data_IF_343891655184
#
_entry.id   IF_343891655184
#
_cell.length_a   1.000
_cell.length_b   1.000
_cell.length_c   1.000
_cell.angle_alpha   90.00
_cell.angle_beta   90.00
_cell.angle_gamma   90.00
#
_symmetry.space_group_name_H-M   'P 1'
#
loop_
_entity.id
_entity.type
_entity.pdbx_description
1 polymer ?
#
# COMPACT_ATOMS: atom_id res chain seq x y z
N UNK A 1 9.13 20.62 -3.16
CA UNK A 1 8.19 19.93 -3.36
C UNK A 1 6.91 20.67 -4.48
N UNK A 2 6.98 21.94 -4.22
CA UNK A 2 6.08 22.59 -4.78
C UNK A 2 6.27 22.35 -6.47
N UNK A 3 7.69 23.15 -6.87
CA UNK A 3 8.21 23.43 -7.94
C UNK A 3 7.80 22.13 -8.68
N UNK A 4 8.27 21.01 -8.01
CA UNK A 4 8.43 19.54 -8.42
C UNK A 4 6.87 19.12 -9.03
N UNK A 5 5.92 19.72 -7.90
CA UNK A 5 4.36 19.40 -8.40
C UNK A 5 3.99 20.24 -9.60
N UNK A 6 4.32 21.52 -9.44
CA UNK A 6 3.69 22.77 -10.36
C UNK A 6 4.14 22.41 -11.38
N UNK A 7 5.69 21.74 -12.32
CA UNK A 7 5.78 21.35 -13.54
C UNK A 7 5.63 20.27 -13.24
N UNK A 8 4.61 19.28 -13.08
CA UNK A 8 4.54 17.72 -13.10
C UNK A 8 5.90 16.83 -13.23
N UNK A 9 6.81 17.39 -12.71
CA UNK A 9 8.07 16.43 -12.62
C UNK A 9 8.29 15.49 -12.06
N UNK A 10 7.48 15.34 -11.07
CA UNK A 10 7.30 13.73 -10.15
C UNK A 10 6.56 12.43 -10.73
N UNK A 11 7.06 11.67 -10.70
CA UNK A 11 6.12 10.67 -10.86
C UNK A 11 4.85 9.94 -10.24
N UNK A 12 3.80 9.79 -11.00
CA UNK A 12 3.07 10.00 -9.81
C UNK A 12 2.33 8.56 -9.07
N UNK A 13 2.99 7.26 -10.35
CA UNK A 13 2.94 5.91 -9.49
C UNK A 13 4.37 5.89 -8.59
N UNK A 14 4.94 7.07 -8.05
CA UNK A 14 6.09 7.05 -6.85
C UNK A 14 5.16 7.29 -5.64
N UNK A 15 5.32 6.41 -4.83
CA UNK A 15 4.41 6.69 -3.75
C UNK A 15 5.51 6.89 -2.42
N UNK A 16 6.72 6.49 -2.53
CA UNK A 16 7.41 6.59 -1.48
C UNK A 16 7.84 8.11 -0.64
N UNK A 17 7.54 8.50 0.20
CA UNK A 17 8.28 9.83 0.80
C UNK A 17 7.30 10.75 0.09
N UNK A 18 6.33 11.04 -0.25
CA UNK A 18 5.20 11.89 -0.66
C UNK A 18 4.28 11.78 0.44
N UNK A 19 3.85 13.49 0.62
CA UNK A 19 2.96 13.42 1.29
C UNK A 19 1.75 12.64 1.00
N UNK A 20 0.16 12.23 1.99
CA UNK A 20 -1.18 11.75 1.46
C UNK A 20 -0.60 10.12 1.07
N UNK A 21 0.66 10.04 0.93
CA UNK A 21 0.64 8.74 -0.19
C UNK A 21 1.17 7.63 1.81
N UNK A 22 0.99 6.12 1.06
CA UNK A 22 1.51 5.10 1.90
C UNK A 22 1.60 3.88 1.21
N UNK A 23 1.83 3.08 2.03
CA UNK A 23 2.09 1.68 1.60
C UNK A 23 0.51 1.13 1.34
N UNK A 24 -0.27 1.23 1.80
CA UNK A 24 -1.44 0.71 1.78
C UNK A 24 -2.23 1.63 0.46
N UNK A 25 -2.19 3.19 0.00
CA UNK A 25 -2.43 3.76 -0.81
C UNK A 25 -1.75 2.81 -2.29
N UNK A 26 -0.49 2.31 -2.02
CA UNK A 26 0.06 1.79 -3.52
C UNK A 26 -0.35 0.35 -3.61
N UNK A 27 -0.83 -0.19 -2.53
CA UNK A 27 -1.22 -1.57 -2.95
C UNK A 27 -2.58 -1.90 -3.02
N UNK A 28 -3.82 -0.81 -2.24
CA UNK A 28 -4.93 -0.48 -2.99
C UNK A 28 -4.94 -0.38 -4.59
N UNK A 29 -4.13 0.73 -5.19
CA UNK A 29 -4.12 0.91 -6.32
C UNK A 29 -3.91 -0.36 -7.40
N UNK A 30 -2.52 -0.62 -6.86
CA UNK A 30 -1.73 -2.46 -7.81
C UNK A 30 -3.05 -3.36 -7.56
N UNK A 31 -3.95 -3.87 -6.60
CA UNK A 31 -4.34 -4.88 -6.15
C UNK A 31 -5.84 -4.53 -6.97
N UNK A 32 -6.70 -3.40 -6.83
CA UNK A 32 -7.59 -2.80 -7.72
C UNK A 32 -7.65 -3.41 -9.29
N UNK A 33 -6.53 -3.00 -9.72
CA UNK A 33 -6.08 -3.14 -10.75
C UNK A 33 -6.28 -4.49 -11.12
N UNK A 34 -5.80 -5.40 -10.45
CA UNK A 34 -5.48 -6.58 -10.76
C UNK A 34 -6.63 -7.41 -10.37
N UNK A 35 -7.56 -7.39 -9.21
CA UNK A 35 -8.97 -7.63 -9.52
C UNK A 35 -10.08 -7.41 -10.21
N UNK A 36 -9.83 -5.90 -10.46
CA UNK A 36 -11.00 -5.82 -11.94
C UNK A 36 -10.09 -6.41 -12.93
N UNK A 37 -9.01 -6.62 -13.63
CA UNK A 37 -8.84 -7.59 -14.56
C UNK A 37 -8.88 -9.05 -14.63
N UNK A 38 -8.69 -9.56 -13.12
CA UNK A 38 -9.38 -11.22 -13.41
C UNK A 38 -10.94 -11.17 -12.95
N UNK A 39 -11.10 -10.34 -12.76
CA UNK A 39 -13.27 -10.37 -12.88
C UNK A 39 -13.78 -10.16 -14.08
N UNK A 40 -12.69 -9.28 -14.87
CA UNK A 40 -13.21 -9.26 -16.84
C UNK A 40 -12.45 -10.64 -17.04
N UNK A 41 -12.45 -11.89 -16.38
CA UNK A 41 -12.03 -12.95 -17.26
C UNK A 41 -10.31 -13.24 -17.40
N UNK A 42 -9.35 -11.58 -17.33
CA UNK A 42 -8.10 -11.78 -17.45
C UNK A 42 -7.42 -12.55 -16.89
N UNK A 43 -6.22 -12.83 -16.70
CA UNK A 43 -4.95 -13.10 -15.95
C UNK A 43 -4.29 -12.08 -15.73
N UNK A 44 -3.36 -11.64 -14.85
CA UNK A 44 -2.45 -10.83 -14.19
C UNK A 44 -1.32 -11.42 -13.65
N UNK A 45 0.14 -11.16 -14.11
CA UNK A 45 0.94 -11.13 -13.58
C UNK A 45 1.82 -10.04 -12.45
N UNK A 46 2.08 -10.42 -11.41
CA UNK A 46 2.55 -9.16 -10.64
C UNK A 46 4.10 -9.72 -10.48
N UNK A 47 5.40 -8.78 -10.65
CA UNK A 47 6.54 -8.59 -10.26
C UNK A 47 6.93 -7.66 -9.39
N UNK A 48 7.87 -8.14 -8.68
CA UNK A 48 8.59 -7.35 -7.66
C UNK A 48 9.95 -7.43 -7.95
N UNK A 49 10.52 -6.37 -8.26
CA UNK A 49 11.72 -5.81 -8.32
C UNK A 49 12.52 -5.52 -7.29
N UNK A 50 13.89 -6.09 -6.79
CA UNK A 50 14.54 -5.86 -6.00
C UNK A 50 15.52 -4.97 -6.29
N UNK A 51 15.87 -3.79 -5.62
CA UNK A 51 16.88 -2.81 -5.98
C UNK A 51 18.20 -2.92 -4.98
N UNK A 52 18.99 -3.97 -4.75
CA UNK A 52 20.44 -3.79 -3.84
C UNK A 52 21.14 -2.59 -3.53
N UNK A 53 20.87 -2.05 -2.39
CA UNK A 53 21.60 -1.08 -1.98
C UNK A 53 21.15 0.52 -2.66
N UNK A 54 20.28 0.66 -3.16
CA UNK A 54 19.71 1.44 -4.35
C UNK A 54 19.67 3.19 -3.87
N UNK A 55 20.22 3.09 -2.52
CA UNK A 55 20.49 4.31 -1.88
C UNK A 55 21.64 5.07 -2.01
N UNK A 56 23.03 3.81 -1.80
CA UNK A 56 24.17 3.84 -1.79
C UNK A 56 24.80 4.04 -2.88
N UNK A 57 24.35 3.66 -4.34
CA UNK A 57 24.62 3.02 -5.79
C UNK A 57 24.54 4.13 -6.13
N UNK A 58 23.64 5.14 -5.56
CA UNK A 58 22.96 6.71 -6.54
C UNK A 58 24.72 7.38 -7.08
N UNK A 59 24.60 7.41 -8.35
CA UNK A 59 25.99 8.33 -9.18
C UNK A 59 25.86 9.75 -9.04
N UNK A 60 26.50 10.73 -8.21
CA UNK A 60 26.41 11.66 -8.48
C UNK A 60 26.73 12.92 -9.70
N UNK A 61 27.42 12.61 -10.40
CA UNK A 61 27.15 13.07 -11.93
C UNK A 61 25.96 12.76 -12.57
N UNK A 62 25.56 11.47 -12.56
CA UNK A 62 24.28 11.27 -13.43
C UNK A 62 22.93 12.32 -12.77
N UNK A 63 23.48 12.30 -11.16
CA UNK A 63 21.90 12.62 -10.58
C UNK A 63 21.96 14.25 -10.95
N UNK A 64 23.08 14.93 -10.78
CA UNK A 64 23.57 16.51 -10.99
C UNK A 64 22.77 16.39 -12.27
N UNK A 65 23.29 15.70 -13.25
CA UNK A 65 22.83 15.69 -15.05
C UNK A 65 21.49 15.79 -15.02
N UNK A 66 20.72 14.92 -14.76
CA UNK A 66 19.39 14.74 -14.58
C UNK A 66 18.64 15.95 -13.61
N UNK A 67 19.06 16.36 -12.77
CA UNK A 67 18.45 17.56 -11.74
C UNK A 67 18.44 18.85 -12.71
N UNK A 68 19.48 18.98 -13.49
CA UNK A 68 19.58 20.18 -14.77
C UNK A 68 19.16 19.65 -15.67
N UNK A 69 18.78 18.68 -16.52
CA UNK A 69 18.47 18.63 -17.71
C UNK A 69 17.28 17.49 -17.99
N UNK A 70 16.72 17.53 -16.94
CA UNK A 70 15.57 17.02 -16.82
C UNK A 70 14.40 17.41 -15.54
N UNK A 71 15.21 17.69 -14.60
CA UNK A 71 13.93 18.81 -13.53
C UNK A 71 14.33 20.17 -14.04
N UNK A 72 15.21 20.69 -14.58
CA UNK A 72 15.78 22.41 -15.03
C UNK A 72 16.48 22.55 -13.84
N UNK A 73 16.86 21.95 -13.08
CA UNK A 73 17.10 23.02 -11.61
C UNK A 73 18.80 23.62 -12.16
N UNK A 74 19.28 24.74 -11.83
CA UNK A 74 20.10 25.59 -12.31
C UNK A 74 20.32 26.90 -11.26
N UNK A 75 21.53 27.03 -12.11
CA UNK A 75 22.08 28.36 -10.95
C UNK A 75 22.69 28.18 -9.68
N UNK A 76 22.51 28.76 -8.87
CA UNK A 76 22.73 28.47 -7.05
C UNK A 76 22.16 27.34 -6.67
N UNK A 77 20.90 26.85 -7.23
CA UNK A 77 20.28 26.01 -6.53
C UNK A 77 20.94 24.74 -6.67
N UNK A 78 21.65 24.47 -8.14
CA UNK A 78 21.80 23.13 -8.48
C UNK A 78 23.50 23.32 -7.98
N UNK A 79 24.50 24.64 -8.02
CA UNK A 79 25.64 24.70 -7.17
C UNK A 79 25.53 24.16 -6.08
N UNK A 80 24.16 24.38 -4.86
CA UNK A 80 24.09 24.19 -3.42
C UNK A 80 24.19 22.73 -3.37
N UNK A 81 23.14 22.05 -4.48
CA UNK A 81 23.15 20.09 -4.54
C UNK A 81 24.28 19.60 -4.93
N UNK A 82 25.04 20.36 -6.06
CA UNK A 82 26.80 19.45 -6.46
C UNK A 82 27.55 19.85 -4.63
N UNK A 83 27.18 21.00 -3.87
CA UNK A 83 28.19 20.97 -2.05
C UNK A 83 27.54 20.24 -1.37
N UNK A 84 26.18 19.95 -1.50
CA UNK A 84 25.63 18.74 -0.67
C UNK A 84 25.94 17.67 -0.74
N UNK A 85 26.57 16.71 -2.04
CA UNK A 85 26.96 15.78 -2.61
C UNK A 85 28.34 15.36 -2.38
N UNK A 86 29.15 16.14 -3.17
CA UNK A 86 30.45 16.15 -3.67
C UNK A 86 31.48 16.42 -2.16
N UNK A 87 32.62 15.85 -2.37
CA UNK A 87 33.71 16.48 -1.43
C UNK A 87 33.59 15.81 0.67
N UNK A 88 32.59 14.66 0.33
CA UNK A 88 31.61 14.45 1.44
C UNK A 88 32.75 12.95 2.28
N UNK A 89 33.03 13.11 3.22
CA UNK A 89 33.71 11.80 3.96
C UNK A 89 33.52 11.12 5.23
N UNK A 90 33.27 10.25 5.42
CA UNK A 90 32.85 9.15 6.39
C UNK A 90 33.37 8.70 7.50
N UNK A 91 32.94 7.89 8.37
CA UNK A 91 34.00 7.50 9.34
C UNK A 91 33.14 6.46 9.93
N UNK A 92 33.10 5.05 10.30
CA UNK A 92 32.37 4.20 11.34
C UNK A 92 33.34 4.40 12.64
N UNK A 93 32.26 4.66 13.86
CA UNK A 93 32.57 4.61 15.02
C UNK A 93 31.54 4.13 15.96
N UNK A 94 32.64 3.30 16.60
CA UNK A 94 32.15 1.76 17.92
C UNK A 94 32.61 1.98 19.17
N UNK A 95 31.90 2.62 19.76
CA UNK A 95 32.46 3.19 21.47
C UNK A 95 33.28 4.38 21.07
N UNK A 96 34.57 3.87 21.74
CA UNK A 96 35.69 5.70 21.49
C UNK A 96 36.39 5.30 20.43
N UNK A 97 36.29 3.75 19.48
CA UNK A 97 37.29 3.93 18.32
C UNK A 97 36.52 4.51 17.15
N UNK A 98 37.18 4.64 16.39
CA UNK A 98 36.72 5.23 15.33
C UNK A 98 37.63 4.64 13.98
N UNK A 99 37.06 4.37 13.04
CA UNK A 99 37.55 4.30 11.32
C UNK A 99 38.94 5.15 11.19
N UNK A 100 39.91 5.04 10.25
CA UNK A 100 39.75 5.77 9.24
C UNK A 100 38.87 6.42 8.56
N UNK A 101 39.10 8.25 7.99
CA UNK A 101 38.04 8.88 7.43
C UNK A 101 38.25 8.28 5.96
N UNK A 102 37.12 8.19 5.33
CA UNK A 102 36.97 7.68 3.70
C UNK A 102 36.18 8.90 2.68
N UNK A 103 36.52 8.90 1.27
CA UNK A 103 35.54 9.61 0.87
C UNK A 103 34.69 8.53 0.72
N UNK A 104 33.42 9.90 0.48
CA UNK A 104 32.02 9.11 -0.08
C UNK A 104 31.86 9.55 -1.53
N UNK A 105 32.03 8.60 -2.45
CA UNK A 105 32.02 8.97 -4.07
C UNK A 105 30.42 8.94 -4.67
N UNK A 106 29.76 8.18 -4.10
CA UNK A 106 28.54 7.80 -4.42
C UNK A 106 27.55 7.88 -3.67
N UNK A 107 26.11 7.58 -3.46
CA UNK A 107 25.07 7.51 -2.73
C UNK A 107 24.39 8.76 -2.16
N UNK A 108 23.25 8.68 -1.70
CA UNK A 108 22.69 9.90 -0.97
C UNK A 108 22.49 9.33 0.72
N UNK A 109 23.14 10.79 1.85
CA UNK A 109 23.08 10.41 2.33
C UNK A 109 22.00 9.76 3.21
N UNK A 110 22.30 8.57 3.78
CA UNK A 110 20.82 7.71 4.81
C UNK A 110 20.78 8.70 5.60
N UNK A 111 19.03 8.80 5.98
CA UNK A 111 18.62 9.59 7.24
C UNK A 111 18.52 11.29 6.66
N UNK A 112 18.99 11.31 5.77
CA UNK A 112 18.96 13.09 5.25
C UNK A 112 17.46 12.94 4.80
N UNK A 113 17.20 14.19 4.88
CA UNK A 113 15.98 15.03 4.45
C UNK A 113 15.78 14.72 3.00
N UNK A 114 17.05 15.32 1.79
CA UNK A 114 16.85 15.33 0.99
C UNK A 114 17.05 13.96 0.23
N UNK A 115 17.91 12.98 0.94
CA UNK A 115 17.38 11.58 0.11
C UNK A 115 17.06 10.82 -0.81
N UNK A 116 16.31 10.63 -0.38
CA UNK A 116 14.54 10.18 -0.03
C UNK A 116 13.94 11.00 -1.98
N UNK A 117 14.44 12.11 -1.89
CA UNK A 117 14.00 12.85 -3.20
C UNK A 117 14.66 12.81 -4.23
N UNK A 118 16.04 13.08 -3.67
CA UNK A 118 17.07 12.29 -4.62
C UNK A 118 17.15 11.38 -5.42
N UNK A 119 16.73 10.28 -4.88
CA UNK A 119 16.85 8.87 -5.22
C UNK A 119 15.54 8.85 -6.00
N UNK A 120 14.14 9.75 -5.64
CA UNK A 120 13.15 9.36 -6.54
C UNK A 120 13.43 9.77 -8.04
N UNK A 121 14.13 11.01 -8.02
CA UNK A 121 14.34 11.84 -9.13
C UNK A 121 15.44 11.59 -10.08
N UNK A 122 16.28 10.33 -9.13
CA UNK A 122 17.14 9.27 -9.61
C UNK A 122 16.40 8.45 -10.71
N UNK A 123 15.59 7.94 -10.06
CA UNK A 123 14.61 6.91 -10.54
C UNK A 123 13.43 7.48 -11.71
N UNK A 124 13.26 8.70 -11.87
CA UNK A 124 12.22 9.44 -12.75
C UNK A 124 12.17 8.53 -14.16
N UNK A 125 13.50 8.67 -15.00
CA UNK A 125 13.14 8.29 -15.85
C UNK A 125 13.08 6.86 -16.24
N UNK A 126 12.73 6.08 -15.46
CA UNK A 126 12.22 4.27 -15.05
C UNK A 126 10.93 4.57 -15.61
N UNK A 127 10.31 5.44 -14.90
CA UNK A 127 8.81 5.30 -16.00
C UNK A 127 8.52 5.99 -16.69
N UNK A 128 9.23 6.42 -17.37
CA UNK A 128 9.12 6.11 -19.04
C UNK A 128 9.36 4.90 -19.67
N UNK A 129 10.51 4.26 -19.15
CA UNK A 129 10.91 3.18 -19.76
C UNK A 129 9.28 1.90 -19.38
N UNK A 130 8.59 2.23 -18.63
CA UNK A 130 7.49 1.65 -18.53
C UNK A 130 6.01 1.65 -19.64
N UNK A 131 6.15 2.93 -19.66
CA UNK A 131 4.77 3.37 -20.41
C UNK A 131 5.14 3.13 -21.64
N UNK A 132 6.89 3.10 -21.89
CA UNK A 132 6.84 2.52 -23.44
C UNK A 132 6.31 1.34 -24.05
N UNK A 133 6.04 0.39 -22.87
CA UNK A 133 5.75 -1.17 -23.20
C UNK A 133 4.73 -0.91 -22.91
N UNK A 134 3.53 -0.31 -22.38
CA UNK A 134 2.45 0.23 -21.54
C UNK A 134 2.16 -0.89 -20.69
N UNK A 135 3.26 -1.61 -19.60
CA UNK A 135 2.93 -2.05 -18.65
C UNK A 135 2.85 -1.34 -17.25
N UNK A 136 1.83 -1.19 -16.57
CA UNK A 136 1.18 -0.84 -15.76
C UNK A 136 2.25 -0.90 -14.07
N UNK A 137 2.58 0.00 -13.59
CA UNK A 137 3.40 0.03 -12.56
C UNK A 137 3.26 0.82 -11.31
N UNK A 138 3.93 0.88 -10.30
CA UNK A 138 3.61 1.74 -8.66
C UNK A 138 5.19 1.35 -8.62
N UNK A 139 5.58 2.53 -7.92
CA UNK A 139 7.04 2.69 -7.15
C UNK A 139 6.69 3.17 -5.73
N UNK A 140 7.34 2.25 -4.95
CA UNK A 140 7.16 2.49 -3.13
C UNK A 140 8.76 2.80 -3.05
N UNK A 141 9.51 3.75 -2.98
CA UNK A 141 11.09 4.26 -2.79
C UNK A 141 11.45 3.53 -3.66
N UNK A 142 12.51 2.37 -3.44
CA UNK A 142 13.15 1.61 -4.17
C UNK A 142 12.07 0.17 -4.26
N UNK A 143 11.30 0.26 -3.72
CA UNK A 143 10.51 -1.15 -3.88
C UNK A 143 9.15 -0.64 -5.74
N UNK A 144 10.12 -1.54 -6.45
CA UNK A 144 9.07 -1.50 -7.91
C UNK A 144 8.04 -2.98 -8.42
N UNK A 145 6.88 -2.44 -8.42
CA UNK A 145 5.77 -3.19 -8.73
C UNK A 145 5.22 -2.95 -10.26
N UNK A 146 5.89 -4.12 -10.89
CA UNK A 146 4.98 -4.04 -12.25
C UNK A 146 4.11 -5.38 -12.29
N UNK A 147 3.02 -5.12 -13.02
CA UNK A 147 1.79 -5.41 -13.35
C UNK A 147 1.12 -5.55 -14.40
N UNK A 148 0.90 -6.57 -15.33
CA UNK A 148 0.32 -7.07 -16.29
C UNK A 148 -0.91 -7.30 -16.78
N UNK A 149 -2.32 -6.95 -17.07
CA UNK A 149 -3.41 -7.85 -17.33
C UNK A 149 -2.97 -8.81 -18.69
N UNK A 150 -3.47 -9.85 -18.72
CA UNK A 150 -3.59 -10.59 -20.21
C UNK A 150 -4.95 -11.55 -20.37
N UNK A 151 -4.78 -11.98 -21.70
CA UNK A 151 -5.83 -13.01 -22.22
C UNK A 151 -5.09 -13.74 -22.90
N UNK A 152 -4.94 -15.19 -22.20
CA UNK A 152 -4.78 -16.47 -22.47
C UNK A 152 -5.03 -16.54 -24.41
N UNK A 153 -5.71 -15.84 -24.72
CA UNK A 153 -5.90 -15.34 -26.38
C UNK A 153 -4.87 -14.84 -26.90
N UNK A 154 -4.40 -14.17 -26.47
CA UNK A 154 -3.48 -13.24 -27.14
C UNK A 154 -2.79 -13.89 -27.75
N UNK A 155 -1.59 -13.82 -28.95
CA UNK A 155 -0.33 -14.19 -29.31
C UNK A 155 0.58 -14.29 -28.79
N UNK A 156 1.45 -13.11 -27.83
CA UNK A 156 2.45 -13.02 -26.93
C UNK A 156 1.81 -12.57 -25.95
N UNK A 157 1.02 -12.85 -25.09
CA UNK A 157 0.44 -12.19 -23.79
C UNK A 157 1.63 -11.16 -22.88
N UNK A 158 2.53 -12.09 -22.67
CA UNK A 158 3.74 -11.82 -22.17
C UNK A 158 4.80 -11.14 -22.09
N UNK A 159 4.58 -10.99 -23.72
CA UNK A 159 6.07 -10.00 -24.31
C UNK A 159 6.23 -8.35 -23.82
N UNK A 160 5.24 -7.65 -23.90
CA UNK A 160 5.61 -6.36 -23.29
C UNK A 160 6.41 -6.36 -22.04
N UNK A 161 6.00 -7.16 -21.06
CA UNK A 161 6.35 -7.45 -19.86
C UNK A 161 8.02 -7.27 -19.76
N UNK A 162 8.03 -8.76 -20.81
CA UNK A 162 9.69 -9.35 -20.94
C UNK A 162 10.73 -8.66 -21.68
N UNK A 163 9.85 -7.85 -22.83
CA UNK A 163 11.06 -6.80 -23.03
C UNK A 163 11.01 -5.57 -22.30
N UNK A 164 10.18 -5.10 -21.27
CA UNK A 164 10.06 -4.26 -20.68
C UNK A 164 11.21 -4.61 -19.55
N UNK A 165 11.34 -5.91 -19.13
CA UNK A 165 12.30 -5.92 -17.81
C UNK A 165 13.68 -5.89 -18.83
N UNK A 166 13.81 -6.44 -19.25
CA UNK A 166 14.93 -5.97 -20.50
C UNK A 166 15.49 -4.77 -20.91
N UNK A 167 14.34 -4.06 -21.24
CA UNK A 167 14.99 -2.63 -20.92
C UNK A 167 14.98 -1.67 -19.46
N UNK A 168 14.34 -2.15 -18.75
CA UNK A 168 15.00 -2.05 -17.33
C UNK A 168 16.25 -2.30 -16.70
N UNK A 169 16.43 -3.61 -16.85
CA UNK A 169 17.86 -4.34 -16.52
C UNK A 169 18.80 -3.57 -17.11
N UNK A 170 19.03 -3.29 -18.93
CA UNK A 170 19.82 -1.92 -19.54
C UNK A 170 19.92 -1.25 -18.49
N UNK A 171 19.16 -0.33 -18.78
CA UNK A 171 19.15 1.15 -17.70
C UNK A 171 19.64 1.24 -16.46
N UNK A 172 19.08 0.38 -15.56
CA UNK A 172 19.52 0.04 -14.37
C UNK A 172 21.04 -0.08 -14.48
N UNK A 173 21.95 -1.05 -15.22
CA UNK A 173 23.39 -1.09 -15.57
C UNK A 173 23.95 -0.12 -16.10
N UNK A 174 23.47 0.74 -16.80
CA UNK A 174 23.84 2.35 -17.36
C UNK A 174 23.47 3.27 -15.97
N UNK A 175 22.47 3.37 -15.08
CA UNK A 175 22.78 4.32 -14.02
C UNK A 175 23.32 3.27 -12.72
N UNK A 176 24.26 2.50 -13.21
CA UNK A 176 24.73 2.15 -11.59
C UNK A 176 23.95 1.32 -10.46
N UNK A 177 22.68 1.16 -10.85
CA UNK A 177 21.83 0.51 -10.20
C UNK A 177 22.24 -1.11 -10.35
N UNK A 178 22.25 -1.64 -9.01
CA UNK A 178 22.21 -3.51 -9.07
C UNK A 178 20.50 -3.89 -9.13
N UNK A 179 20.18 -4.51 -10.50
CA UNK A 179 19.20 -5.72 -9.76
C UNK A 179 19.47 -6.65 -9.57
N UNK A 180 18.83 -7.48 -8.25
CA UNK A 180 18.31 -8.56 -7.79
C UNK A 180 17.82 -9.16 -8.62
N UNK A 181 18.22 -10.10 -9.36
CA UNK A 181 17.62 -11.43 -10.05
C UNK A 181 16.96 -12.13 -9.32
N UNK A 182 18.20 -12.36 -8.27
CA UNK A 182 17.42 -14.01 -7.03
C UNK A 182 16.58 -13.57 -5.95
N UNK A 183 16.52 -11.96 -5.94
CA UNK A 183 15.56 -11.17 -5.26
C UNK A 183 13.93 -11.04 -5.41
N UNK A 184 13.92 -11.10 -7.08
CA UNK A 184 12.81 -10.90 -7.99
C UNK A 184 12.04 -11.90 -7.83
N UNK A 185 10.74 -11.55 -7.24
CA UNK A 185 9.60 -12.33 -7.37
C UNK A 185 8.08 -12.47 -8.08
N UNK A 186 7.53 -13.02 -8.68
CA UNK A 186 6.64 -12.99 -9.72
C UNK A 186 5.58 -13.89 -9.17
N UNK A 187 4.38 -13.13 -9.01
CA UNK A 187 3.01 -14.35 -8.82
C UNK A 187 2.03 -13.99 -9.95
N UNK A 188 1.06 -15.42 -10.15
CA UNK A 188 0.12 -14.92 -11.15
C UNK A 188 -1.03 -15.14 -10.81
N UNK A 189 -1.95 -14.04 -11.48
CA UNK A 189 -3.64 -14.30 -10.56
C UNK A 189 -4.12 -14.67 -11.60
N UNK A 190 -5.22 -15.88 -11.54
CA UNK A 190 -6.22 -16.27 -12.32
C UNK A 190 -7.63 -15.74 -12.48
N UNK A 191 -8.77 -15.63 -13.03
CA UNK A 191 -9.84 -15.65 -13.19
C UNK A 191 -10.67 -16.09 -12.17
N UNK A 192 -10.41 -17.80 -11.90
CA UNK A 192 -10.86 -18.70 -11.14
C UNK A 192 -9.97 -18.77 -9.80
N UNK A 193 -10.52 -19.48 -8.73
CA UNK A 193 -9.41 -19.99 -7.81
C UNK A 193 -8.80 -21.15 -8.15
N UNK A 194 -9.21 -21.68 -9.11
CA UNK A 194 -8.61 -23.26 -9.60
C UNK A 194 -6.67 -23.10 -9.67
N UNK A 195 -6.24 -24.42 -9.19
CA UNK A 195 -4.69 -24.80 -8.93
C UNK A 195 -4.12 -24.17 -10.28
N UNK A 196 -4.94 -25.14 -11.16
CA UNK A 196 -3.81 -24.41 -12.58
C UNK A 196 -3.44 -23.50 -13.14
N UNK A 197 -2.23 -23.27 -13.28
CA UNK A 197 -1.19 -22.25 -13.91
C UNK A 197 -1.41 -22.65 -15.23
N UNK A 198 -2.07 -21.68 -15.73
CA UNK A 198 -2.09 -21.99 -17.45
C UNK A 198 -0.43 -22.04 -17.96
N UNK A 199 -0.61 -22.73 -19.01
CA UNK A 199 0.91 -22.45 -19.68
C UNK A 199 1.45 -21.13 -20.34
N UNK A 200 1.89 -20.61 -19.67
CA UNK A 200 2.45 -19.17 -20.34
C UNK A 200 4.02 -19.00 -19.98
N UNK A 201 4.65 -18.84 -21.05
CA UNK A 201 5.89 -18.28 -21.08
C UNK A 201 6.03 -17.28 -20.74
N UNK A 202 6.35 -17.09 -19.30
CA UNK A 202 7.48 -16.12 -18.56
C UNK A 202 8.90 -16.46 -18.95
N UNK A 203 9.40 -16.96 -19.56
CA UNK A 203 10.56 -17.16 -19.45
C UNK A 203 11.56 -17.11 -18.52
N UNK A 204 12.40 -16.27 -18.09
CA UNK A 204 13.16 -16.41 -16.83
C UNK A 204 12.41 -16.00 -15.62
N UNK A 205 11.27 -15.27 -15.58
CA UNK A 205 10.38 -15.35 -14.47
C UNK A 205 9.32 -16.77 -14.15
N UNK A 206 9.41 -17.64 -14.87
CA UNK A 206 8.75 -19.19 -14.49
C UNK A 206 9.39 -19.80 -13.33
N UNK A 207 10.88 -19.39 -13.23
CA UNK A 207 11.57 -20.16 -12.18
C UNK A 207 11.09 -19.13 -10.70
N UNK A 208 11.06 -17.70 -10.76
CA UNK A 208 10.74 -16.71 -9.95
C UNK A 208 8.93 -17.01 -9.58
N UNK A 209 8.21 -17.56 -10.07
CA UNK A 209 6.59 -17.78 -9.91
C UNK A 209 6.67 -18.32 -8.31
N UNK A 210 5.64 -17.50 -7.18
CA UNK A 210 5.38 -18.28 -6.19
C UNK A 210 3.80 -18.09 -6.22
N UNK A 211 3.33 -18.83 -5.15
CA UNK A 211 1.96 -18.94 -5.03
C UNK A 211 1.77 -18.26 -3.59
N UNK A 212 2.56 -17.15 -3.30
CA UNK A 212 2.39 -16.52 -2.20
C UNK A 212 4.08 -15.25 -2.17
N UNK A 213 3.63 -13.57 -2.31
CA UNK A 213 4.52 -13.39 -2.74
C UNK A 213 4.21 -12.22 -0.77
N UNK A 214 5.51 -11.44 -0.79
CA UNK A 214 5.20 -10.04 -0.04
C UNK A 214 5.77 -9.19 -0.30
N UNK A 215 4.62 -8.08 -0.76
CA UNK A 215 4.71 -6.69 -0.95
C UNK A 215 4.30 -5.95 0.26
N UNK A 216 5.40 -4.87 0.23
CA UNK A 216 5.25 -3.87 1.06
C UNK A 216 4.58 -4.15 2.99
N UNK A 217 5.18 -5.58 2.68
CA UNK A 217 4.44 -6.06 4.38
C UNK A 217 3.59 -6.84 4.08
N UNK A 218 2.82 -6.55 3.14
CA UNK A 218 1.43 -7.48 3.32
C UNK A 218 1.91 -8.77 2.02
N UNK A 219 1.22 -10.04 2.46
CA UNK A 219 1.20 -11.66 1.67
C UNK A 219 0.43 -10.94 0.96
N UNK A 220 0.56 -11.85 -0.14
CA UNK A 220 -0.49 -11.71 -1.14
C UNK A 220 -0.51 -13.24 -1.50
N UNK A 221 -1.43 -13.71 -1.80
CA UNK A 221 -1.43 -15.33 -2.49
C UNK A 221 -2.33 -15.15 -3.78
N UNK A 222 -1.95 -16.16 -4.53
CA UNK A 222 -2.36 -16.11 -5.93
C UNK A 222 -3.97 -16.12 -6.02
N UNK A 223 -4.23 -17.07 -5.16
CA UNK A 223 -6.15 -16.63 -4.99
C UNK A 223 -6.98 -15.91 -4.24
N UNK A 224 -5.76 -14.50 -3.73
CA UNK A 224 -6.13 -13.60 -3.26
C UNK A 224 -6.94 -13.83 -2.13
N UNK A 225 -6.89 -14.78 -0.87
CA UNK A 225 -7.42 -15.17 -0.07
C UNK A 225 -7.19 -14.28 1.14
N UNK A 226 -5.60 -13.81 1.47
CA UNK A 226 -4.79 -13.49 2.28
C UNK A 226 -4.75 -14.04 3.34
N UNK A 227 -5.22 -15.27 3.52
CA UNK A 227 -5.14 -16.17 4.53
C UNK A 227 -3.60 -16.46 5.07
N UNK A 228 -2.53 -16.57 4.26
CA UNK A 228 -1.40 -16.48 4.66
C UNK A 228 -0.92 -15.36 5.27
N UNK A 229 -1.29 -14.35 4.34
CA UNK A 229 -0.89 -12.50 5.63
C UNK A 229 -1.48 -12.99 6.93
N UNK A 230 -3.04 -12.65 7.36
CA UNK A 230 -4.20 -13.21 8.17
C UNK A 230 -3.27 -13.96 9.09
N UNK A 231 -2.75 -15.65 8.58
CA UNK A 231 -2.06 -15.90 9.09
C UNK A 231 -0.82 -15.70 10.47
N UNK A 232 0.47 -14.83 9.71
CA UNK A 232 0.88 -14.36 10.18
C UNK A 232 0.60 -13.33 11.22
N UNK A 233 -0.07 -12.38 10.61
CA UNK A 233 -0.49 -11.20 12.18
C UNK A 233 -1.35 -12.02 13.14
N UNK A 234 -1.98 -12.79 12.93
CA UNK A 234 -2.73 -13.58 14.24
C UNK A 234 -1.48 -14.36 14.64
N UNK A 235 -0.66 -15.11 14.31
CA UNK A 235 0.76 -15.56 15.14
C UNK A 235 1.64 -14.88 15.50
N UNK A 236 1.79 -13.58 15.20
CA UNK A 236 2.84 -12.14 15.68
C UNK A 236 1.78 -11.88 16.67
N UNK A 237 0.29 -11.56 16.38
CA UNK A 237 -0.57 -10.75 17.51
C UNK A 237 -0.56 -11.74 18.82
N UNK A 238 -0.83 -12.50 18.73
CA UNK A 238 -0.54 -14.02 19.77
C UNK A 238 0.95 -13.61 20.79
N UNK A 239 1.47 -13.99 19.97
CA UNK A 239 3.27 -14.25 20.38
C UNK A 239 3.54 -12.95 21.27
N UNK A 240 3.09 -11.19 21.06
CA UNK A 240 3.25 -10.10 21.48
C UNK A 240 2.15 -10.41 22.54
N UNK A 241 1.05 -10.71 22.82
CA UNK A 241 -0.17 -11.04 24.13
C UNK A 241 0.34 -11.76 25.14
N UNK A 242 1.30 -13.03 24.45
CA UNK A 242 2.01 -13.60 25.37
C UNK A 242 3.52 -12.98 26.42
N UNK A 243 3.73 -12.23 25.64
CA UNK A 243 5.05 -11.79 26.03
C UNK A 243 4.43 -10.46 27.39
N UNK A 244 3.54 -9.57 26.59
CA UNK A 244 2.98 -8.39 27.48
C UNK A 244 2.01 -8.96 28.38
N UNK A 245 1.66 -10.19 28.60
CA UNK A 245 1.75 -10.97 29.74
C UNK A 245 2.17 -11.15 31.09
N UNK A 246 3.93 -11.39 30.83
CA UNK A 246 4.84 -11.46 31.62
C UNK A 246 4.79 -9.58 32.26
N UNK A 247 4.79 -8.97 31.68
CA UNK A 247 4.94 -7.04 32.21
C UNK A 247 3.92 -6.62 32.85
N UNK A 248 2.59 -7.05 32.89
CA UNK A 248 1.34 -6.86 33.00
C UNK A 248 0.72 -6.41 33.75
N UNK A 249 1.54 -6.90 35.48
CA UNK A 249 1.47 -6.76 36.79
C UNK A 249 2.50 -5.48 36.78
N UNK A 250 3.25 -5.09 36.52
CA UNK A 250 4.15 -3.93 36.27
C UNK A 250 3.53 -2.53 35.71
N UNK A 251 2.53 -2.57 34.98
CA UNK A 251 2.03 -1.50 34.03
C UNK A 251 0.59 -1.07 34.58
N UNK A 252 -0.24 0.28 34.34
CA UNK A 252 -1.23 0.97 34.52
C UNK A 252 -2.20 0.27 33.50
N UNK A 253 -3.36 0.49 33.60
CA UNK A 253 -4.49 -0.02 32.46
C UNK A 253 -4.13 0.42 31.45
N UNK A 254 -3.68 2.65 31.33
CA UNK A 254 -3.51 3.47 30.42
C UNK A 254 -2.33 2.92 29.37
N UNK A 255 -1.15 2.22 30.06
CA UNK A 255 -0.01 2.22 29.53
C UNK A 255 0.19 0.85 29.04
N UNK A 256 -0.82 -0.58 29.85
CA UNK A 256 -0.88 -1.86 29.04
C UNK A 256 -1.72 -1.10 27.62
N UNK A 257 -3.02 -0.62 27.56
CA UNK A 257 -3.91 -0.07 26.54
C UNK A 257 -2.90 0.44 24.94
N UNK A 258 -1.71 0.77 26.03
CA UNK A 258 -0.77 2.03 24.68
C UNK A 258 -0.42 0.63 24.38
N UNK A 259 0.18 0.33 24.91
CA UNK A 259 1.22 -0.58 24.35
C UNK A 259 0.23 -2.25 23.42
N UNK A 260 -1.01 -2.41 24.08
CA UNK A 260 -1.79 -3.28 23.20
C UNK A 260 -2.25 -2.56 21.47
N UNK A 261 -2.36 -1.47 21.62
CA UNK A 261 -2.21 -0.07 20.35
C UNK A 261 -1.15 -0.89 19.79
N UNK A 262 0.12 -0.46 20.11
CA UNK A 262 1.22 -0.29 19.90
C UNK A 262 1.98 -1.98 19.34
N UNK A 263 1.16 -2.41 19.62
CA UNK A 263 2.35 -3.88 19.46
C UNK A 263 1.11 -5.15 18.46
N UNK A 264 -0.52 -4.81 18.87
CA UNK A 264 -1.49 -5.76 18.69
C UNK A 264 -2.78 -4.96 17.68
N UNK A 265 -3.06 -4.02 17.84
CA UNK A 265 -3.60 -3.15 16.95
C UNK A 265 -3.66 -2.31 15.72
N UNK A 266 -1.83 -1.57 15.83
CA UNK A 266 -1.06 -1.77 14.59
C UNK A 266 -1.51 -2.38 13.48
N UNK A 267 -0.79 -3.61 14.03
CA UNK A 267 -0.38 -5.02 12.93
C UNK A 267 -2.60 -5.38 12.07
N UNK A 268 -3.30 -5.63 13.38
CA UNK A 268 -4.96 -5.24 13.06
C UNK A 268 -5.54 -4.15 11.63
N UNK A 269 -4.33 -3.29 12.22
CA UNK A 269 -4.70 -1.95 11.01
C UNK A 269 -4.30 -1.95 9.68
N UNK A 270 -3.07 -2.47 10.04
CA UNK A 270 -2.27 -2.58 8.29
C UNK A 270 -2.40 -2.34 7.41
N UNK A 271 -2.35 -1.58 6.28
CA UNK A 271 -3.33 -2.23 4.95
C UNK A 271 -4.36 -2.74 4.78
N UNK A 272 -5.52 -2.71 6.32
CA UNK A 272 -6.41 -3.34 6.70
C UNK A 272 -8.00 -3.20 5.26
N UNK A 273 -7.19 -2.22 4.86
CA UNK A 273 -8.44 -2.04 3.76
C UNK A 273 -8.93 -3.07 2.21
N UNK A 274 -7.35 -3.86 2.37
CA UNK A 274 -7.11 -4.27 1.39
C UNK A 274 -8.37 -5.94 1.75
N UNK A 275 -8.37 -5.92 3.00
CA UNK A 275 -9.27 -7.05 3.36
C UNK A 275 -10.70 -6.88 3.31
N UNK A 276 -11.30 -6.02 2.11
CA UNK A 276 -12.26 -5.43 2.29
C UNK A 276 -13.12 -6.91 1.08
N UNK A 277 -14.15 -7.66 1.36
CA UNK A 277 -15.09 -8.63 0.65
C UNK A 277 -13.82 -9.74 1.18
N UNK A 278 -12.94 -10.03 1.92
CA UNK A 278 -12.75 -11.21 1.75
C UNK A 278 -13.45 -12.47 3.15
N UNK A 279 -13.20 -13.56 2.68
CA UNK A 279 -13.95 -14.48 3.03
C UNK A 279 -14.07 -14.38 4.89
N UNK A 280 -15.11 -14.80 5.38
CA UNK A 280 -15.80 -13.97 7.10
C UNK A 280 -14.92 -15.22 7.83
N UNK A 281 -14.51 -16.23 7.21
CA UNK A 281 -13.56 -17.20 8.45
C UNK A 281 -12.25 -16.82 8.21
N UNK A 282 -11.53 -15.80 7.32
CA UNK A 282 -10.00 -14.82 7.26
C UNK A 282 -10.78 -14.00 8.20
N UNK A 283 -11.44 -13.28 8.20
CA UNK A 283 -11.82 -11.62 8.99
C UNK A 283 -12.32 -12.47 10.55
N UNK A 284 -12.76 -12.96 10.76
CA UNK A 284 -13.35 -14.13 12.08
C UNK A 284 -11.68 -14.44 12.91
N UNK A 285 -10.34 -14.79 12.28
CA UNK A 285 -9.06 -15.11 12.93
C UNK A 285 -8.79 -13.90 12.99
N UNK A 286 -8.80 -12.74 12.58
CA UNK A 286 -8.57 -11.55 13.71
C UNK A 286 -9.03 -10.56 14.43
N UNK A 287 -10.53 -11.06 14.17
CA UNK A 287 -11.72 -10.87 15.43
C UNK A 287 -11.35 -11.52 16.75
N UNK A 288 -10.66 -13.18 16.40
CA UNK A 288 -10.41 -13.37 18.24
C UNK A 288 -9.07 -12.81 17.79
N UNK A 289 -8.30 -12.56 17.44
CA UNK A 289 -7.38 -11.81 18.00
C UNK A 289 -7.26 -10.18 18.76
N UNK A 290 -8.52 -9.91 18.27
CA UNK A 290 -8.74 -8.34 19.06
C UNK A 290 -9.81 -8.81 19.96
N UNK A 291 -10.43 -9.75 20.20
CA UNK A 291 -11.33 -10.24 21.35
C UNK A 291 -10.34 -10.47 22.71
N UNK A 292 -8.89 -11.24 22.18
CA UNK A 292 -8.37 -11.77 23.13
C UNK A 292 -7.27 -10.89 24.01
N UNK A 293 -6.88 -9.46 23.04
CA UNK A 293 -6.50 -8.76 23.64
C UNK A 293 -7.76 -7.29 24.34
N UNK A 294 -8.80 -7.29 23.60
CA UNK A 294 -9.44 -6.89 24.96
C UNK A 294 -9.99 -7.60 25.95
N UNK A 295 -10.40 -8.76 26.40
CA UNK A 295 -10.35 -9.56 27.40
C UNK A 295 -8.71 -9.48 28.16
N UNK A 296 -8.21 -9.62 27.68
CA UNK A 296 -6.46 -9.12 28.34
C UNK A 296 -6.36 -7.62 28.95
N UNK A 297 -6.91 -6.86 28.39
CA UNK A 297 -6.55 -5.61 28.97
C UNK A 297 -7.63 -5.18 29.78
N UNK A 298 -8.59 -5.63 30.03
CA UNK A 298 -9.74 -5.49 30.79
C UNK A 298 -9.96 -6.71 32.07
N UNK A 299 -9.12 -7.53 32.20
CA UNK A 299 -8.88 -8.68 32.87
C UNK A 299 -10.31 -9.57 32.66
N UNK A 300 -10.91 -9.65 31.83
CA UNK A 300 -12.18 -10.47 31.52
C UNK A 300 -11.71 -11.86 31.24
N UNK A 301 -12.66 -13.17 31.56
CA UNK A 301 -12.32 -14.58 31.40
C UNK A 301 -12.56 -15.29 29.71
N UNK A 302 -12.24 -16.23 29.39
CA UNK A 302 -12.28 -16.13 28.18
C UNK A 302 -13.58 -16.58 27.44
N UNK A 303 -14.48 -16.86 28.80
CA UNK A 303 -16.21 -16.77 27.96
C UNK A 303 -17.34 -16.16 28.35
N UNK A 304 -15.97 -14.82 28.73
CA UNK A 304 -17.23 -13.59 28.99
C UNK A 304 -17.42 -13.07 27.70
N UNK A 305 -18.96 -12.59 27.54
CA UNK A 305 -19.47 -12.13 26.15
C UNK A 305 -18.61 -10.62 26.09
N UNK A 306 -18.10 -10.64 24.56
CA UNK A 306 -17.10 -10.12 24.32
C UNK A 306 -17.76 -8.35 23.54
N UNK A 307 -19.22 -8.69 22.83
CA UNK A 307 -20.05 -7.42 22.64
C UNK A 307 -19.69 -6.39 23.54
N UNK A 308 -20.11 -6.53 24.86
CA UNK A 308 -20.18 -5.27 25.84
C UNK A 308 -18.69 -4.81 25.71
N UNK A 309 -17.72 -5.89 26.00
CA UNK A 309 -16.39 -5.65 26.45
C UNK A 309 -15.73 -5.00 25.67
N UNK A 310 -16.23 -5.31 24.02
CA UNK A 310 -15.58 -3.98 22.86
C UNK A 310 -16.01 -2.77 22.83
N UNK A 311 -17.59 -2.93 23.30
CA UNK A 311 -18.40 -1.36 23.48
C UNK A 311 -17.69 -0.73 24.55
N UNK A 312 -17.61 -1.36 25.47
CA UNK A 312 -16.64 -0.33 26.98
C UNK A 312 -15.89 0.31 26.86
N UNK A 313 -15.06 -0.52 25.29
CA UNK A 313 -13.28 0.01 25.25
C UNK A 313 -13.67 0.97 23.69
N UNK A 314 -15.07 1.50 23.43
CA UNK A 314 -14.82 1.78 22.36
C UNK A 314 -13.98 1.73 21.11
N UNK A 315 -14.09 0.04 20.84
CA UNK A 315 -12.93 -0.83 19.90
C UNK A 315 -14.08 -1.15 18.87
N UNK A 316 -13.95 -0.71 17.63
CA UNK A 316 -14.80 -1.03 16.92
C UNK A 316 -14.55 -2.58 16.16
N UNK A 317 -15.60 -3.60 16.14
CA UNK A 317 -14.94 -4.81 14.99
C UNK A 317 -14.20 -5.05 14.47
N UNK A 318 -13.22 -5.78 13.74
CA UNK A 318 -12.63 -5.68 12.08
C UNK A 318 -13.46 -5.59 11.24
N UNK A 319 -14.46 -5.78 11.36
CA UNK A 319 -15.11 -5.49 9.64
C UNK A 319 -15.66 -4.15 9.82
N UNK A 320 -16.05 -3.17 10.37
CA UNK A 320 -16.29 -2.13 10.39
C UNK A 320 -15.10 -1.22 10.67
N UNK A 321 -13.75 -2.05 11.07
CA UNK A 321 -12.07 -0.88 11.04
C UNK A 321 -11.99 -1.02 9.61
N UNK A 322 -12.06 -1.96 8.88
CA UNK A 322 -11.84 -2.25 7.07
C UNK A 322 -12.65 -1.19 6.77
N UNK A 323 -13.99 -1.33 7.01
CA UNK A 323 -15.05 -0.22 6.07
C UNK A 323 -15.08 0.68 6.68
N UNK A 324 -14.17 1.26 7.42
CA UNK A 324 -13.63 3.06 8.36
C UNK A 324 -12.35 3.07 7.57
N UNK A 325 -11.80 2.46 7.06
CA UNK A 325 -10.20 2.42 6.47
C UNK A 325 -10.58 2.68 4.93
N UNK A 326 -11.51 1.83 4.26
CA UNK A 326 -11.76 2.25 3.21
C UNK A 326 -12.78 3.87 2.70
N UNK A 327 -13.60 3.95 3.58
CA UNK A 327 -14.28 4.89 3.30
C UNK A 327 -13.35 6.54 3.99
N UNK A 328 -12.52 6.11 4.71
CA UNK A 328 -11.43 7.50 5.36
C UNK A 328 -10.49 7.32 3.73
N UNK A 329 -10.29 6.75 2.92
CA UNK A 329 -9.26 6.88 1.99
C UNK A 329 -10.43 7.27 0.48
N UNK A 330 -12.07 7.23 1.00
CA UNK A 330 -13.09 7.68 -0.22
C UNK A 330 -13.00 9.18 -0.25
N UNK A 331 -13.22 9.87 1.16
CA UNK A 331 -13.20 10.86 2.15
C UNK A 331 -11.70 11.80 1.55
N UNK A 332 -11.03 11.81 1.81
CA UNK A 332 -9.45 11.95 1.24
C UNK A 332 -9.58 12.00 0.17
N UNK A 333 -9.62 11.08 -0.99
CA UNK A 333 -9.38 11.07 -2.19
C UNK A 333 -11.01 12.43 -3.08
N UNK A 334 -11.73 12.36 -2.22
CA UNK A 334 -12.50 13.50 -2.57
C UNK A 334 -12.26 14.94 -2.38
N UNK A 335 -11.15 15.17 -1.18
CA UNK A 335 -11.17 16.52 -0.66
C UNK A 335 -9.59 16.23 -1.08
N UNK A 336 -8.99 16.27 -2.17
CA UNK A 336 -7.35 16.41 -2.45
C UNK A 336 -6.87 15.56 -1.34
N UNK A 337 -6.94 15.08 -0.67
CA UNK A 337 -6.12 14.25 0.94
C UNK A 337 -5.39 12.91 0.61
N UNK A 338 -5.57 12.38 -0.50
CA UNK A 338 -5.05 11.44 -0.99
C UNK A 338 -4.42 11.31 -2.77
N UNK A 339 -3.48 10.35 -2.74
CA UNK A 339 -3.26 10.40 -4.18
C UNK A 339 -3.88 10.22 -5.38
N UNK A 340 -3.70 11.08 -6.45
CA UNK A 340 -4.37 11.06 -7.90
C UNK A 340 -4.76 10.20 -8.24
N UNK A 341 -3.90 8.97 -8.23
CA UNK A 341 -4.35 7.50 -8.66
C UNK A 341 -5.58 6.85 -8.22
N UNK A 342 -5.67 6.97 -6.73
CA UNK A 342 -7.15 6.81 -6.32
C UNK A 342 -8.13 7.51 -5.95
N UNK A 343 -7.63 9.19 -6.46
CA UNK A 343 -9.19 9.70 -6.32
C UNK A 343 -9.93 9.25 -8.10
N UNK A 344 -9.31 9.31 -9.30
CA UNK A 344 -9.23 8.63 -10.20
C UNK A 344 -10.30 6.88 -10.63
N UNK A 345 -10.10 6.73 -9.28
CA UNK A 345 -10.43 5.53 -9.36
C UNK A 345 -12.21 5.57 -8.51
N UNK A 346 -12.27 6.69 -8.37
CA UNK A 346 -13.90 7.27 -7.59
C UNK A 346 -14.41 8.32 -8.86
N UNK A 347 -15.92 7.65 -9.12
CA UNK A 347 -16.21 9.09 -10.35
C UNK A 347 -17.44 9.23 -9.33
N UNK A 348 -18.07 10.65 -9.36
CA UNK A 348 -18.98 11.17 -9.20
C UNK A 348 -20.16 10.61 -9.84
N UNK A 349 -21.55 10.44 -9.04
CA UNK A 349 -22.53 10.37 -10.15
C UNK A 349 -23.18 11.23 -10.44
N UNK A 350 -23.87 11.56 -11.76
CA UNK A 350 -24.12 12.77 -12.33
C UNK A 350 -25.39 12.10 -13.18
N UNK A 351 -26.30 12.86 -12.36
CA UNK A 351 -27.77 11.88 -12.89
C UNK A 351 -28.27 12.63 -14.60
N UNK A 352 -28.67 12.02 -15.11
CA UNK A 352 -28.63 12.69 -16.36
C UNK A 352 -30.23 13.59 -16.29
N UNK A 353 -30.70 13.92 -15.31
CA UNK A 353 -31.83 14.46 -15.28
C UNK A 353 -31.50 15.49 -13.96
N UNK A 354 -32.13 16.69 -13.67
CA UNK A 354 -32.11 17.08 -12.30
C UNK A 354 -32.62 16.57 -11.31
N UNK A 355 -32.47 15.79 -10.77
CA UNK A 355 -33.08 14.97 -9.69
C UNK A 355 -32.64 15.41 -8.40
N UNK A 356 -33.52 15.66 -6.99
CA UNK A 356 -33.42 15.89 -6.18
C UNK A 356 -31.78 14.89 -5.04
N UNK A 357 -31.39 13.97 -6.23
CA UNK A 357 -30.07 13.38 -5.65
C UNK A 357 -29.28 13.92 -6.13
N UNK A 358 -28.83 15.06 -7.01
CA UNK A 358 -28.19 15.40 -7.50
C UNK A 358 -27.01 16.02 -6.27
N UNK A 359 -27.89 16.28 -5.42
CA UNK A 359 -26.85 17.33 -4.25
C UNK A 359 -26.25 15.53 -2.87
N UNK A 360 -26.66 14.55 -3.21
CA UNK A 360 -26.33 13.57 -2.35
C UNK A 360 -24.90 13.25 -2.18
N UNK A 361 -24.20 13.70 -3.06
CA UNK A 361 -22.86 12.77 -3.26
C UNK A 361 -22.27 11.88 -3.27
N UNK A 362 -23.30 11.35 -4.10
CA UNK A 362 -22.98 10.01 -4.49
C UNK A 362 -22.02 9.51 -5.66
N UNK A 363 -21.55 8.22 -5.62
CA UNK A 363 -21.30 7.82 -6.43
C UNK A 363 -20.93 6.96 -7.07
N UNK A 364 -20.55 6.57 -8.55
CA UNK A 364 -20.82 5.75 -9.71
C UNK A 364 -20.29 4.74 -9.50
N UNK A 365 -20.81 3.46 -9.19
CA UNK A 365 -20.52 2.31 -8.67
C UNK A 365 -20.44 1.59 -10.39
N UNK A 366 -19.59 0.85 -10.57
CA UNK A 366 -19.07 0.16 -11.99
C UNK A 366 -19.50 -1.36 -11.74
N UNK A 367 -20.09 -1.80 -12.55
CA UNK A 367 -20.62 -3.39 -12.45
C UNK A 367 -19.74 -4.40 -12.18
N UNK A 368 -19.37 -5.21 -11.53
CA UNK A 368 -18.84 -6.37 -11.24
C UNK A 368 -19.50 -7.71 -11.74
N UNK A 369 -18.28 -8.52 -12.24
CA UNK A 369 -19.00 -9.71 -12.53
C UNK A 369 -18.96 -10.66 -11.53
N UNK A 370 -17.94 -10.82 -11.01
CA UNK A 370 -17.41 -11.85 -9.90
C UNK A 370 -17.11 -11.36 -8.26
N UNK A 371 -18.24 -11.68 -7.22
CA UNK A 371 -18.44 -11.24 -5.93
C UNK A 371 -16.66 -11.14 -5.41
N UNK A 372 -15.91 -12.35 -5.90
CA UNK A 372 -14.42 -12.82 -4.92
C UNK A 372 -13.51 -12.09 -5.55
N UNK A 373 -13.75 -11.42 -6.65
CA UNK A 373 -13.01 -10.25 -7.49
C UNK A 373 -13.41 -8.99 -7.35
N UNK A 374 -14.35 -8.40 -8.20
CA UNK A 374 -14.87 -7.31 -8.74
C UNK A 374 -15.25 -6.13 -7.70
N UNK A 375 -16.17 -7.19 -6.80
CA UNK A 375 -16.72 -6.35 -5.52
C UNK A 375 -15.86 -6.35 -4.35
N UNK A 376 -14.91 -7.10 -4.58
CA UNK A 376 -13.50 -6.45 -3.85
C UNK A 376 -12.79 -5.13 -4.18
N UNK A 377 -12.75 -4.42 -5.23
CA UNK A 377 -11.40 -3.74 -6.16
C UNK A 377 -12.53 -2.46 -5.19
N UNK A 378 -11.33 -1.56 -4.81
CA UNK A 378 -11.49 -0.16 -4.12
C UNK A 378 -12.87 0.53 -5.19
N UNK A 379 -12.07 0.69 -6.32
CA UNK A 379 -13.61 1.11 -7.16
C UNK A 379 -14.67 0.64 -7.40
N UNK A 380 -15.47 -0.78 -6.99
CA UNK A 380 -16.42 -1.18 -6.70
C UNK A 380 -16.86 -0.89 -5.15
N UNK A 381 -16.05 -1.61 -4.67
CA UNK A 381 -16.44 -1.53 -2.74
C UNK A 381 -16.90 -0.30 -2.28
N UNK A 382 -15.64 0.74 -2.72
CA UNK A 382 -15.46 2.07 -2.36
C UNK A 382 -16.98 3.35 -1.83
N UNK A 383 -17.34 3.05 -3.38
CA UNK A 383 -18.68 3.99 -4.21
C UNK A 383 -19.88 3.20 -3.28
N UNK A 384 -19.69 1.89 -3.35
CA UNK A 384 -21.17 1.30 -2.56
C UNK A 384 -21.06 1.33 -0.66
N UNK A 385 -19.92 1.27 -0.48
CA UNK A 385 -20.03 1.61 0.84
C UNK A 385 -20.27 3.42 1.40
N UNK A 386 -19.66 4.16 0.53
CA UNK A 386 -20.19 5.28 0.49
C UNK A 386 -21.54 6.16 0.12
N UNK A 387 -21.88 5.19 -1.02
CA UNK A 387 -23.58 5.45 -1.22
C UNK A 387 -24.22 5.11 0.17
N UNK A 388 -24.38 4.07 0.87
CA UNK A 388 -25.00 3.82 2.09
C UNK A 388 -24.70 4.33 3.37
N UNK A 389 -23.56 5.51 3.44
CA UNK A 389 -23.78 6.42 4.23
C UNK A 389 -24.88 7.40 4.19
N UNK A 390 -25.23 7.56 5.67
CA UNK A 390 -25.84 8.89 6.02
C UNK A 390 -25.49 10.35 5.09
N UNK A 391 -26.42 11.04 4.66
CA UNK A 391 -26.19 12.34 3.77
C UNK A 391 -24.97 13.02 5.03
N UNK A 392 -25.77 13.44 5.57
CA UNK A 392 -24.65 14.39 6.91
C UNK A 392 -23.30 13.81 7.32
N UNK A 393 -22.89 12.71 7.31
CA UNK A 393 -21.31 11.92 7.48
C UNK A 393 -21.18 12.14 5.85
N UNK A 394 -21.23 11.93 4.48
CA UNK A 394 -20.94 12.26 3.57
C UNK A 394 -20.21 13.92 3.09
N UNK A 395 -21.15 15.03 4.09
CA UNK A 395 -21.09 16.10 4.15
C UNK A 395 -19.96 16.44 4.88
N UNK A 396 -19.47 15.98 5.74
CA UNK A 396 -18.36 16.04 7.06
C UNK A 396 -17.24 17.37 5.83
N UNK A 397 -17.11 18.52 7.01
CA UNK A 397 -16.52 19.11 6.19
C UNK A 397 -14.97 18.77 6.49
N UNK A 398 -14.05 18.39 7.26
CA UNK A 398 -13.36 17.83 7.90
C UNK A 398 -12.63 16.71 7.66
N UNK A 399 -11.55 16.12 7.60
CA UNK A 399 -11.30 14.49 8.09
C UNK A 399 -11.25 13.89 9.86
N UNK A 400 -11.04 15.08 10.79
CA UNK A 400 -11.34 14.69 12.23
C UNK A 400 -13.12 14.70 12.44
N UNK A 401 -13.65 15.52 11.55
CA UNK A 401 -15.00 15.48 11.86
C UNK A 401 -15.78 14.63 11.07
N UNK A 402 -15.23 13.92 10.12
CA UNK A 402 -15.62 12.86 9.22
C UNK A 402 -15.30 11.37 10.32
N UNK A 403 -13.99 11.26 10.54
CA UNK A 403 -13.63 10.20 11.80
C UNK A 403 -14.84 10.22 12.98
N UNK A 404 -15.14 11.20 12.86
CA UNK A 404 -16.36 10.98 14.76
C UNK A 404 -16.95 10.54 13.92
N UNK A 405 -17.95 11.45 13.00
CA UNK A 405 -19.38 10.95 12.49
C UNK A 405 -19.26 9.37 12.26
N UNK A 406 -18.48 9.01 11.60
CA UNK A 406 -17.89 7.66 10.75
C UNK A 406 -17.99 6.55 12.17
N UNK A 407 -17.33 6.67 12.89
CA UNK A 407 -16.29 5.93 14.39
C UNK A 407 -18.20 5.99 15.31
N UNK A 408 -19.20 7.30 15.28
CA UNK A 408 -20.29 7.02 15.99
C UNK A 408 -21.32 6.02 15.24
N UNK A 409 -21.25 5.86 13.74
CA UNK A 409 -22.30 5.46 12.87
C UNK A 409 -22.25 4.41 13.02
N UNK A 410 -20.71 4.11 13.03
CA UNK A 410 -20.25 2.40 13.16
C UNK A 410 -20.60 1.49 14.25
N UNK A 411 -20.17 2.76 15.56
CA UNK A 411 -20.58 1.70 16.82
C UNK A 411 -21.97 2.21 17.26
N UNK A 412 -22.95 2.47 16.74
CA UNK A 412 -24.01 2.55 16.63
C UNK A 412 -24.83 0.98 15.68
N UNK A 413 -24.00 1.28 14.87
CA UNK A 413 -24.76 -0.03 14.13
C UNK A 413 -23.78 -1.58 15.13
N UNK A 414 -22.80 -1.24 15.32
CA UNK A 414 -21.90 -2.61 16.03
C UNK A 414 -22.27 -3.15 17.08
N UNK A 415 -23.57 -2.21 18.28
CA UNK A 415 -23.70 -2.25 19.60
C UNK A 415 -25.00 -2.09 19.64
N UNK A 416 -25.42 -1.18 19.08
CA UNK A 416 -26.99 -0.78 19.38
C UNK A 416 -28.25 -1.56 18.21
N UNK A 417 -27.84 -2.17 17.53
CA UNK A 417 -28.53 -3.05 16.65
C UNK A 417 -29.03 -4.28 17.21
N UNK A 418 -28.28 -4.80 18.58
CA UNK A 418 -28.09 -5.93 19.31
C UNK A 418 -29.61 -5.89 20.55
N UNK A 419 -29.95 -4.89 20.49
CA UNK A 419 -31.26 -3.97 21.59
C UNK A 419 -32.53 -4.44 21.26
N UNK A 420 -33.10 -5.22 19.67
CA UNK A 420 -34.42 -5.32 19.83
C UNK A 420 -34.86 -6.90 19.26
#
# INVERSE_FOLDING_TARGET
>A
MDYLNDSNLSEIFQSGFKPFHSTETALVKVMNDILIATDHGKYAVLVLLDMTAAFDTVDHDLLISRLQHCVGISGLALLWLKSYLFNRTFCVKLGSASSSVAPLLWGVPQGSILGPLLFSLYLLPLGAIFRKHGVPFHLYADDCQLYLPFSLSDSLPTRPLLDCLTDVKAWMAKNFLNFNDRKTEAILFGPNRSSHTPDVDLAALTSQLKSSITNLGVKIDSALTFDDHVNGVVKSAFYHLRRLSKVKPFLSKRDLESVIHAFITSRLDYCNSLLIGVGQGTLSRLQLVQNAAARFLTGRRKFDHITPILASLHWLPIEFRIRFKVLLLVFKSLNSLAPVYLADLLKPHVPTRSLRSAEQLLLSVPKSRRKLRGDRAFSVAAPMLWNNLPLHIRQATSVPVFKSLLKTYFYSLAFNSVGN
#
